data_IF_385890536877
#
_entry.id   IF_385890536877
#
_cell.length_a   1.000
_cell.length_b   1.000
_cell.length_c   1.000
_cell.angle_alpha   90.00
_cell.angle_beta   90.00
_cell.angle_gamma   90.00
#
_symmetry.space_group_name_H-M   'P 1'
#
loop_
_entity.id
_entity.type
_entity.pdbx_description
1 polymer ?
#
# COMPACT_ATOMS: atom_id res chain seq x y z
N UNK A 1 -12.25 -1.86 2.88
CA UNK A 1 -13.58 -1.20 3.13
C UNK A 1 -13.54 0.57 2.18
N UNK A 2 -12.40 1.41 2.20
CA UNK A 2 -12.39 2.28 1.02
C UNK A 2 -13.03 2.12 -0.13
N UNK A 3 -12.62 0.93 -0.80
CA UNK A 3 -13.25 0.67 -2.28
C UNK A 3 -14.96 0.35 -2.51
N UNK A 4 -15.02 -0.18 -1.46
CA UNK A 4 -16.45 -0.42 -1.29
C UNK A 4 -17.02 0.74 -1.26
N UNK A 5 -16.97 2.02 -0.76
CA UNK A 5 -17.55 2.89 -0.29
C UNK A 5 -17.93 3.96 -1.99
N UNK A 6 -16.62 4.04 -2.74
CA UNK A 6 -16.45 4.61 -3.90
C UNK A 6 -17.22 3.83 -4.76
N UNK A 7 -17.50 2.03 -4.77
CA UNK A 7 -18.51 1.68 -5.93
C UNK A 7 -19.86 1.49 -5.30
N UNK A 8 -20.09 2.08 -4.18
CA UNK A 8 -21.71 2.59 -3.67
C UNK A 8 -21.88 4.12 -4.56
N UNK A 9 -21.07 4.94 -4.82
CA UNK A 9 -21.30 6.09 -5.52
C UNK A 9 -20.62 6.04 -7.11
N UNK A 10 -20.78 4.53 -7.60
CA UNK A 10 -20.74 4.82 -8.55
C UNK A 10 -19.13 4.40 -9.68
N UNK A 11 -18.26 4.57 -8.39
CA UNK A 11 -16.62 4.54 -9.07
C UNK A 11 -15.73 3.14 -8.65
N UNK A 12 -16.27 2.06 -9.77
CA UNK A 12 -15.28 1.05 -9.95
C UNK A 12 -14.17 1.02 -9.66
N UNK A 13 -13.08 0.43 -8.74
CA UNK A 13 -12.01 0.23 -8.94
C UNK A 13 -11.73 -1.22 -8.92
N UNK A 14 -10.83 -1.85 -9.91
CA UNK A 14 -10.45 -3.18 -9.61
C UNK A 14 -9.62 -3.81 -8.88
N UNK A 15 -9.94 -4.96 -8.59
CA UNK A 15 -8.56 -5.76 -7.69
C UNK A 15 -6.88 -5.32 -7.93
N UNK A 16 -6.38 -4.60 -7.22
CA UNK A 16 -4.71 -4.30 -7.56
C UNK A 16 -4.73 -3.30 -8.34
N UNK A 17 -5.78 -2.18 -8.12
CA UNK A 17 -5.35 -0.92 -9.06
C UNK A 17 -5.10 0.27 -8.26
N UNK A 18 -4.65 0.97 -8.06
CA UNK A 18 -5.01 1.92 -6.64
C UNK A 18 -5.82 3.27 -6.93
N UNK A 19 -5.75 4.30 -5.80
CA UNK A 19 -6.95 5.15 -6.55
C UNK A 19 -6.29 5.90 -6.62
N UNK A 20 -7.37 6.24 -7.58
CA UNK A 20 -7.32 7.80 -8.28
C UNK A 20 -7.29 8.88 -7.67
N UNK A 21 -6.85 10.36 -8.33
CA UNK A 21 -7.34 11.33 -7.60
C UNK A 21 -8.12 12.00 -7.43
N UNK A 22 -8.74 11.22 -8.24
CA UNK A 22 -10.75 11.95 -8.27
C UNK A 22 -11.41 10.80 -7.15
N UNK A 23 -10.63 9.36 -7.24
CA UNK A 23 -11.42 8.45 -6.00
C UNK A 23 -10.89 9.08 -4.31
N UNK A 24 -9.49 9.56 -4.30
CA UNK A 24 -9.55 10.03 -3.37
C UNK A 24 -10.51 11.28 -2.59
N UNK A 25 -10.49 12.00 -3.38
CA UNK A 25 -11.67 13.44 -3.44
C UNK A 25 -13.18 12.91 -3.49
N UNK A 26 -13.69 11.76 -4.06
CA UNK A 26 -14.53 11.14 -3.79
C UNK A 26 -15.06 10.63 -2.49
N UNK A 27 -14.03 9.79 -1.90
CA UNK A 27 -13.72 9.21 -0.63
C UNK A 27 -13.54 10.14 0.19
N UNK A 28 -13.14 11.27 0.34
CA UNK A 28 -12.60 12.37 1.51
C UNK A 28 -14.09 12.98 1.59
N UNK A 29 -14.82 13.13 0.26
CA UNK A 29 -16.37 13.06 0.28
C UNK A 29 -17.52 12.55 1.67
N UNK A 30 -17.30 11.10 1.21
CA UNK A 30 -18.04 10.41 1.41
C UNK A 30 -17.61 10.16 2.94
N UNK A 31 -16.22 10.22 3.20
CA UNK A 31 -16.01 9.97 4.59
C UNK A 31 -16.38 11.20 5.53
N UNK A 32 -16.58 12.13 5.16
CA UNK A 32 -16.98 13.48 5.90
C UNK A 32 -18.73 13.33 5.78
N UNK A 33 -19.39 13.02 4.71
CA UNK A 33 -20.89 12.76 5.18
C UNK A 33 -21.14 11.64 6.34
N UNK A 34 -20.71 10.26 6.25
CA UNK A 34 -20.38 9.11 6.93
C UNK A 34 -20.14 9.49 8.20
N UNK A 35 -19.10 10.14 8.25
CA UNK A 35 -18.19 9.96 10.08
C UNK A 35 -18.01 11.13 10.60
N UNK A 36 -18.49 12.63 9.89
CA UNK A 36 -17.70 13.99 9.98
C UNK A 36 -16.43 13.79 10.45
N UNK A 37 -15.53 13.21 9.64
CA UNK A 37 -14.49 13.32 9.49
C UNK A 37 -13.67 13.42 8.36
N UNK A 38 -12.59 14.37 8.46
CA UNK A 38 -11.69 15.60 7.45
C UNK A 38 -10.53 14.69 7.56
N UNK A 39 -10.02 13.86 8.37
CA UNK A 39 -8.29 12.93 8.33
C UNK A 39 -8.66 11.92 8.29
N UNK A 40 -8.03 10.72 7.65
CA UNK A 40 -8.09 9.20 7.95
C UNK A 40 -7.04 8.60 7.08
N UNK A 41 -7.27 7.31 7.65
CA UNK A 41 -6.04 6.38 7.09
C UNK A 41 -6.79 5.33 5.95
N UNK A 42 -6.34 5.16 4.53
CA UNK A 42 -6.46 4.38 3.96
C UNK A 42 -5.21 3.05 3.92
N UNK A 43 -5.68 2.14 4.90
CA UNK A 43 -5.01 0.93 4.73
C UNK A 43 -5.13 -0.80 3.62
N UNK A 44 -4.34 -1.54 4.48
CA UNK A 44 -3.70 -2.68 3.21
C UNK A 44 -4.35 -2.55 1.56
N UNK A 45 -3.26 -1.33 1.12
CA UNK A 45 -3.07 -1.53 0.00
C UNK A 45 -2.43 -2.89 -0.97
N UNK A 46 -3.33 -2.69 -2.21
CA UNK A 46 -2.54 -4.38 -3.02
C UNK A 46 -1.10 -4.33 -2.87
N UNK A 47 -0.74 -5.64 -2.38
CA UNK A 47 0.57 -6.05 -2.21
C UNK A 47 1.48 -5.61 -3.62
N UNK A 48 0.90 -5.70 -4.62
CA UNK A 48 1.08 -6.15 -6.14
C UNK A 48 1.60 -4.63 -7.11
N UNK A 49 1.20 -3.43 -5.84
CA UNK A 49 1.36 -2.20 -6.74
C UNK A 49 2.56 -1.12 -5.65
N UNK A 50 2.67 -2.01 -4.22
CA UNK A 50 3.64 -1.20 -3.48
C UNK A 50 5.20 -1.35 -3.80
N UNK A 51 5.93 -0.30 -3.64
CA UNK A 51 7.26 -0.87 -4.17
C UNK A 51 7.72 -2.17 -3.22
N UNK A 52 9.23 -2.88 -3.56
CA UNK A 52 9.31 -4.18 -3.39
C UNK A 52 9.95 -3.98 -1.55
N UNK A 53 10.29 -3.00 -1.10
CA UNK A 53 10.50 -3.30 0.35
C UNK A 53 9.41 -3.15 0.78
N UNK A 54 8.08 -2.74 0.69
CA UNK A 54 6.77 -3.20 1.45
C UNK A 54 6.43 -4.29 2.03
N UNK A 55 6.74 -4.41 3.39
CA UNK A 55 5.60 -5.73 3.95
C UNK A 55 4.83 -6.53 3.67
N UNK A 56 4.22 -7.42 2.97
CA UNK A 56 2.95 -7.87 3.07
C UNK A 56 2.44 -8.01 4.57
N UNK A 57 0.66 -8.20 4.51
CA UNK A 57 0.32 -8.13 5.61
C UNK A 57 0.90 -9.64 6.60
N UNK A 58 0.92 -10.30 6.29
CA UNK A 58 1.59 -12.23 7.24
C UNK A 58 2.93 -12.26 6.50
N UNK A 59 3.94 -11.20 6.22
CA UNK A 59 5.16 -11.11 5.97
C UNK A 59 5.14 -13.05 5.14
N UNK A 60 4.33 -13.14 4.08
CA UNK A 60 3.94 -13.97 3.00
C UNK A 60 3.75 -13.38 1.38
N UNK A 61 4.64 -13.60 0.74
CA UNK A 61 4.59 -13.00 -0.70
C UNK A 61 3.08 -13.51 -1.80
N UNK A 62 2.52 -14.65 -0.82
CA UNK A 62 1.36 -14.96 -1.38
C UNK A 62 0.05 -13.92 -0.52
N UNK A 63 0.47 -13.12 0.19
CA UNK A 63 -0.89 -11.89 0.44
C UNK A 63 -1.09 -11.08 -0.11
N UNK A 64 -2.34 -10.92 -0.81
CA UNK A 64 -2.81 -9.77 -1.77
C UNK A 64 -2.72 -8.59 -1.31
N UNK A 65 -2.29 -8.68 0.32
CA UNK A 65 -2.64 -6.73 0.94
C UNK A 65 -1.37 -6.77 1.01
N UNK A 66 -0.97 -5.91 1.38
CA UNK A 66 0.83 -4.80 2.19
C UNK A 66 0.29 -4.66 3.09
N UNK A 67 1.03 -4.03 4.42
CA UNK A 67 1.15 -3.24 5.60
C UNK A 67 1.62 -1.80 4.76
N UNK A 68 0.69 -1.57 4.22
CA UNK A 68 1.36 0.02 3.99
C UNK A 68 -0.07 0.53 3.99
N UNK A 69 0.28 2.19 4.21
CA UNK A 69 -1.25 3.11 5.05
C UNK A 69 -1.01 4.81 3.60
N UNK A 70 -2.02 5.25 3.76
CA UNK A 70 -1.97 6.47 3.10
C UNK A 70 -3.39 7.16 3.82
N UNK A 71 -2.27 8.33 4.43
CA UNK A 71 -2.87 9.35 5.32
C UNK A 71 -3.63 10.26 4.57
N UNK A 72 -4.81 10.82 4.35
CA UNK A 72 -5.54 11.59 3.80
C UNK A 72 -6.08 12.60 4.89
N UNK A 73 -6.12 13.52 3.96
CA UNK A 73 -6.94 15.43 4.51
C UNK A 73 -7.91 15.62 3.23
N UNK A 74 -9.05 15.43 3.47
CA UNK A 74 -10.24 16.02 2.88
C UNK A 74 -9.90 14.80 1.42
N UNK A 75 -9.73 13.97 1.04
CA UNK A 75 -9.48 13.16 0.18
C UNK A 75 -8.29 13.46 -0.69
N UNK A 76 -7.15 14.13 -0.27
CA UNK A 76 -5.75 14.43 -1.10
C UNK A 76 -4.99 13.81 0.36
N UNK A 77 -3.99 12.96 -0.53
CA UNK A 77 -2.68 12.04 0.47
C UNK A 77 -2.25 13.52 1.04
N UNK A 78 -1.71 13.57 2.06
CA UNK A 78 -1.02 14.30 2.88
C UNK A 78 0.86 13.60 3.49
N UNK A 79 0.45 12.38 3.00
CA UNK A 79 1.32 10.70 3.61
C UNK A 79 1.31 9.48 3.12
N UNK A 80 1.98 9.06 2.80
CA UNK A 80 2.37 7.32 2.31
C UNK A 80 3.12 6.73 3.40
N UNK A 81 3.03 5.73 3.81
CA UNK A 81 3.75 5.24 4.93
C UNK A 81 3.57 3.29 5.13
N UNK A 82 4.36 2.65 5.58
CA UNK A 82 4.18 1.19 5.73
C UNK A 82 5.19 0.43 6.33
N UNK A 83 4.93 -0.67 7.27
CA UNK A 83 5.80 -1.38 7.41
C UNK A 83 6.74 -1.97 6.35
N UNK A 84 7.86 -1.87 6.55
CA UNK A 84 9.18 -2.31 5.92
C UNK A 84 9.55 -3.83 5.85
N UNK A 85 10.15 -5.01 4.33
CA UNK A 85 10.36 -6.25 5.22
C UNK A 85 11.87 -6.05 5.82
N UNK A 86 11.70 -6.68 6.60
CA UNK A 86 13.52 -6.86 7.48
C UNK A 86 13.89 -8.14 7.38
N UNK A 87 12.88 -9.57 6.57
CA UNK A 87 13.99 -10.73 6.81
C UNK A 87 14.52 -10.55 4.85
N UNK A 88 15.66 -10.53 5.15
CA UNK A 88 16.71 -10.28 4.18
C UNK A 88 16.43 -11.58 3.22
N UNK A 89 16.22 -12.42 3.35
CA UNK A 89 15.53 -13.53 2.30
C UNK A 89 13.96 -13.43 1.66
N UNK A 90 12.75 -12.64 2.32
CA UNK A 90 11.75 -12.38 1.96
C UNK A 90 12.40 -10.98 1.10
N UNK A 91 12.54 -10.13 1.12
CA UNK A 91 13.20 -9.28 0.35
C UNK A 91 13.67 -9.24 -0.44
N UNK A 92 14.43 -10.29 -1.06
CA UNK A 92 15.39 -10.73 -1.67
C UNK A 92 13.77 -11.59 -2.96
N UNK A 93 13.22 -12.48 -2.11
CA UNK A 93 11.94 -13.05 -2.98
C UNK A 93 11.06 -11.88 -3.59
N UNK A 94 11.18 -11.40 -2.74
CA UNK A 94 9.33 -9.86 -3.30
C UNK A 94 10.65 -9.07 -4.87
N UNK A 95 12.01 -8.67 -4.46
CA UNK A 95 13.03 -8.12 -5.79
C UNK A 95 12.63 -9.21 -6.87
N UNK A 96 12.58 -10.31 -6.64
CA UNK A 96 12.68 -11.04 -8.05
C UNK A 96 11.35 -11.00 -8.32
N UNK A 97 10.58 -11.41 -7.66
CA UNK A 97 9.09 -11.38 -7.81
C UNK A 97 8.81 -10.13 -8.79
N UNK A 98 9.37 -9.07 -8.89
CA UNK A 98 8.94 -7.62 -9.16
C UNK A 98 10.07 -7.57 -10.60
N UNK A 99 10.66 -8.62 -11.00
CA UNK A 99 12.02 -8.88 -11.81
C UNK A 99 13.28 -7.52 -11.62
N UNK A 100 13.17 -7.27 -9.95
CA UNK A 100 14.44 -6.23 -9.87
C UNK A 100 15.65 -7.36 -9.46
N UNK A 101 16.90 -7.09 -10.29
CA UNK A 101 17.73 -8.06 -9.80
C UNK A 101 18.53 -7.35 -8.49
N UNK A 102 18.57 -8.49 -7.37
CA UNK A 102 19.35 -8.29 -5.70
C UNK A 102 20.78 -7.75 -6.34
N UNK A 103 21.42 -7.60 -6.79
CA UNK A 103 22.46 -7.89 -6.87
C UNK A 103 22.85 -6.31 -7.25
N UNK A 104 21.78 -5.67 -7.37
CA UNK A 104 22.01 -3.96 -7.96
C UNK A 104 21.38 -3.19 -6.61
N UNK A 105 21.48 -4.37 -5.72
CA UNK A 105 21.04 -3.82 -4.54
C UNK A 105 21.96 -3.84 -2.98
N UNK A 106 23.39 -4.83 -3.84
CA UNK A 106 24.26 -5.28 -2.66
C UNK A 106 24.08 -4.36 -1.16
N UNK A 107 24.61 -3.33 -1.16
CA UNK A 107 24.68 -2.29 -0.09
C UNK A 107 23.59 -2.09 0.85
N UNK A 108 22.49 -2.22 -0.05
CA UNK A 108 21.17 -2.10 0.72
C UNK A 108 21.01 -3.54 1.51
N UNK A 109 20.83 -4.72 0.53
CA UNK A 109 21.07 -5.63 1.25
C UNK A 109 21.57 -6.17 2.36
N UNK A 110 22.83 -5.87 2.50
CA UNK A 110 23.90 -6.41 4.03
C UNK A 110 23.37 -5.64 5.01
N UNK A 111 22.56 -4.93 4.90
CA UNK A 111 21.82 -4.14 6.31
C UNK A 111 21.13 -5.30 6.72
N UNK A 112 20.29 -6.10 5.98
CA UNK A 112 19.52 -7.18 6.27
C UNK A 112 20.21 -8.39 6.86
N UNK A 113 21.57 -8.62 6.81
CA UNK A 113 22.11 -9.77 6.39
C UNK A 113 22.47 -10.03 7.93
N UNK A 114 22.62 -8.61 8.77
CA UNK A 114 23.47 -9.11 10.43
C UNK A 114 22.61 -9.42 11.60
N UNK A 115 22.34 -10.81 11.66
CA UNK A 115 22.06 -11.69 13.03
C UNK A 115 22.23 -13.02 12.24
#
# INVERSE_FOLDING_TARGET
MSKFFLEEKGKKIPWGVDIDTEGEKMLGSIIKEKFDCEIYFITKYPLKIKPFYTAPENFDLNDKYSRSFDLEYRGVEISSGGQMIHKHSLLVDRMKSMNIDPANFKFYLEAFNRL
#
